data_IF_872484507813
#
_entry.id   IF_872484507813
#
_cell.length_a   1.000
_cell.length_b   1.000
_cell.length_c   1.000
_cell.angle_alpha   90.00
_cell.angle_beta   90.00
_cell.angle_gamma   90.00
#
_symmetry.space_group_name_H-M   'P 1'
#
loop_
_entity.id
_entity.type
_entity.pdbx_description
1 polymer ?
#
# COMPACT_ATOMS: atom_id res chain seq x y z
N UNK A 1 -22.61 16.14 -1.97
CA UNK A 1 -21.36 14.96 -2.19
C UNK A 1 -20.57 14.60 -1.10
N UNK A 2 -20.85 13.40 -0.05
CA UNK A 2 -20.23 12.51 0.35
C UNK A 2 -19.00 12.52 0.50
N UNK A 3 -17.67 13.21 0.88
CA UNK A 3 -16.30 13.16 1.22
C UNK A 3 -15.82 11.59 1.08
N UNK A 4 -15.84 10.59 0.43
CA UNK A 4 -15.96 9.49 0.76
C UNK A 4 -14.61 9.02 1.72
N UNK A 5 -15.01 7.91 2.43
CA UNK A 5 -14.03 7.86 3.68
C UNK A 5 -12.67 7.76 3.21
N UNK A 6 -11.79 8.74 4.19
CA UNK A 6 -10.42 9.06 4.16
C UNK A 6 -10.30 7.67 4.97
N UNK A 7 -9.25 7.01 4.48
CA UNK A 7 -8.77 5.04 5.20
C UNK A 7 -8.01 5.87 6.47
N UNK A 8 -7.88 4.92 6.82
CA UNK A 8 -6.85 4.67 8.59
C UNK A 8 -5.76 5.64 8.48
N UNK A 9 -5.50 6.62 9.13
CA UNK A 9 -4.29 7.50 9.16
C UNK A 9 -3.14 6.38 9.92
N UNK A 10 -2.22 5.63 8.90
CA UNK A 10 -1.30 4.90 9.32
C UNK A 10 0.06 5.17 9.29
N UNK A 11 1.14 5.72 10.13
CA UNK A 11 2.54 6.19 9.96
C UNK A 11 2.85 4.93 10.39
N UNK A 12 3.94 4.07 9.96
CA UNK A 12 5.19 3.13 10.08
C UNK A 12 6.12 2.47 8.68
N UNK A 13 6.35 1.30 8.91
CA UNK A 13 7.06 0.81 7.72
C UNK A 13 6.42 -0.96 7.67
N UNK A 14 6.24 -1.15 6.44
CA UNK A 14 5.47 -2.67 6.36
C UNK A 14 6.89 -3.26 5.53
N UNK A 15 7.57 -4.07 6.26
CA UNK A 15 8.21 -5.48 5.71
C UNK A 15 7.28 -6.07 4.61
N UNK A 16 7.88 -6.29 3.43
CA UNK A 16 7.37 -7.02 2.90
C UNK A 16 7.85 -8.07 1.82
N UNK A 17 8.04 -9.19 1.84
CA UNK A 17 8.59 -10.62 1.00
C UNK A 17 8.02 -10.52 -0.23
N UNK A 18 8.20 -9.46 -1.30
CA UNK A 18 7.51 -9.36 -2.95
C UNK A 18 7.48 -11.01 -3.69
N UNK A 19 6.17 -11.27 -3.69
CA UNK A 19 7.00 -12.35 -4.81
C UNK A 19 6.89 -12.55 -6.01
N UNK A 20 7.74 -13.13 -7.14
CA UNK A 20 7.81 -13.14 -8.40
C UNK A 20 6.61 -12.68 -8.92
N UNK A 21 6.31 -11.86 -10.14
CA UNK A 21 4.79 -11.86 -10.97
C UNK A 21 4.47 -10.52 -10.48
N UNK A 22 4.22 -10.39 -9.65
CA UNK A 22 3.41 -8.62 -9.24
C UNK A 22 4.24 -7.49 -9.15
N UNK A 23 4.16 -6.55 -9.82
CA UNK A 23 4.97 -5.13 -9.64
C UNK A 23 4.67 -4.77 -8.33
N UNK A 24 6.04 -3.98 -7.99
CA UNK A 24 5.67 -3.28 -6.60
C UNK A 24 4.78 -2.47 -6.12
N UNK A 25 3.99 -2.04 -6.88
CA UNK A 25 3.33 -0.78 -7.37
C UNK A 25 1.67 -1.32 -6.77
N UNK A 26 1.88 -2.86 -7.61
CA UNK A 26 0.66 -3.61 -7.53
C UNK A 26 1.07 -4.27 -5.81
N UNK A 27 1.82 -4.41 -4.96
CA UNK A 27 1.85 -5.18 -4.09
C UNK A 27 1.91 -3.55 -3.15
N UNK A 28 1.83 -2.61 -3.46
CA UNK A 28 1.77 -1.37 -2.34
C UNK A 28 -0.11 -1.14 -2.02
N UNK A 29 -0.26 -0.98 -3.46
CA UNK A 29 -1.89 -1.11 -3.68
C UNK A 29 -2.33 -1.98 -2.78
N UNK A 30 -2.53 -3.19 -3.06
CA UNK A 30 -3.03 -4.08 -1.90
C UNK A 30 -2.98 -4.18 -0.61
N UNK A 31 -1.56 -3.45 0.00
CA UNK A 31 -1.08 -3.07 1.21
C UNK A 31 -2.04 -2.06 1.96
N UNK A 32 -1.95 -1.05 0.98
CA UNK A 32 -2.96 0.33 1.26
C UNK A 32 -4.70 -0.50 1.26
N UNK A 33 -4.85 -1.48 0.27
CA UNK A 33 -6.43 -1.86 0.64
C UNK A 33 -6.56 -2.23 1.76
N UNK A 34 -5.37 -3.49 2.28
CA UNK A 34 -5.92 -4.10 3.19
C UNK A 34 -5.62 -3.52 4.39
N UNK A 35 -5.00 -2.51 4.81
CA UNK A 35 -4.87 -1.89 6.06
C UNK A 35 -5.90 -0.49 6.10
N UNK A 36 -6.69 -0.64 5.28
CA UNK A 36 -7.91 0.40 4.32
C UNK A 36 -6.54 2.00 4.71
N UNK A 37 -5.65 2.25 4.37
CA UNK A 37 -4.47 3.17 4.79
C UNK A 37 -5.34 4.32 3.93
N UNK A 38 -4.66 5.42 4.42
CA UNK A 38 -5.15 6.91 3.55
C UNK A 38 -3.94 6.88 2.38
N UNK A 39 -2.61 6.38 2.91
CA UNK A 39 -1.52 6.60 1.69
C UNK A 39 -0.28 4.99 2.02
N UNK A 40 0.00 4.95 1.35
CA UNK A 40 1.58 4.06 1.04
C UNK A 40 1.86 4.15 -0.26
N UNK A 41 3.79 3.38 0.15
CA UNK A 41 4.45 4.08 -1.05
C UNK A 41 5.27 3.03 -0.67
N UNK A 42 6.76 2.68 -1.71
CA UNK A 42 7.63 2.08 -1.65
C UNK A 42 8.91 2.46 -0.90
N UNK A 43 9.89 2.14 -0.92
CA UNK A 43 11.40 2.77 -0.99
C UNK A 43 12.12 2.33 -2.01
N UNK A 44 11.86 1.58 -3.53
CA UNK A 44 12.23 0.94 -4.33
C UNK A 44 11.59 0.04 -4.99
N UNK A 45 11.82 -0.05 -6.53
CA UNK A 45 10.97 -0.94 -6.92
C UNK A 45 11.97 -2.42 -7.61
N UNK A 46 11.02 -3.26 -7.46
CA UNK A 46 12.01 -4.64 -7.47
C UNK A 46 11.35 -5.00 -8.77
N UNK A 47 12.09 -5.75 -10.07
CA UNK A 47 11.37 -6.20 -10.98
C UNK A 47 10.30 -7.51 -10.62
#
# INVERSE_FOLDING_TARGET
>A
MARKRKGRDISGWLVVDKPVGPTSTTVVNKVRWALNATKAGHAGTLD
#
